data_IF_635861551821
#
_entry.id   IF_635861551821
#
_cell.length_a   1.000
_cell.length_b   1.000
_cell.length_c   1.000
_cell.angle_alpha   90.00
_cell.angle_beta   90.00
_cell.angle_gamma   90.00
#
_symmetry.space_group_name_H-M   'P 1'
#
loop_
_entity.id
_entity.type
_entity.pdbx_description
1 polymer ?
#
# COMPACT_ATOMS: atom_id res chain seq x y z
N UNK A 1 -13.20 -6.99 -2.38
CA UNK A 1 -13.38 -5.85 -0.92
C UNK A 1 -13.13 -4.19 -1.23
N UNK A 2 -11.94 -3.72 -2.79
CA UNK A 2 -12.31 -2.34 -2.74
C UNK A 2 -13.44 -1.63 -3.26
N UNK A 3 -14.26 -2.65 -4.16
CA UNK A 3 -15.95 -2.51 -4.41
C UNK A 3 -16.32 -2.16 -2.41
N UNK A 4 -16.20 -2.77 -1.89
CA UNK A 4 -17.02 -2.52 -0.73
C UNK A 4 -16.41 -1.85 0.29
N UNK A 5 -15.25 -0.68 0.00
CA UNK A 5 -14.56 -0.10 0.70
C UNK A 5 -15.13 1.66 -0.18
N UNK A 6 -15.52 1.43 -1.29
CA UNK A 6 -15.71 2.40 -2.07
C UNK A 6 -14.85 2.42 -3.04
N UNK A 7 -13.91 2.19 -3.20
CA UNK A 7 -12.53 2.73 -4.06
C UNK A 7 -12.97 2.18 -5.26
N UNK A 8 -13.76 1.17 -5.80
CA UNK A 8 -14.42 0.76 -7.31
C UNK A 8 -15.63 0.41 -7.17
N UNK A 9 -16.45 1.10 -8.37
CA UNK A 9 -17.39 1.18 -8.66
C UNK A 9 -17.54 -0.76 -9.45
N UNK A 10 -19.09 -1.21 -9.59
CA UNK A 10 -19.81 -2.33 -10.01
C UNK A 10 -19.01 -2.65 -11.17
N UNK A 11 -18.80 -1.42 -12.01
CA UNK A 11 -18.46 -2.14 -13.69
C UNK A 11 -16.35 -1.92 -13.73
N UNK A 12 -16.12 -1.42 -13.16
CA UNK A 12 -14.85 -1.66 -12.51
C UNK A 12 -14.07 -2.82 -12.56
N UNK A 13 -13.12 -3.55 -13.30
CA UNK A 13 -12.30 -4.89 -13.14
C UNK A 13 -11.46 -4.77 -12.93
N UNK A 14 -11.08 -4.82 -11.49
CA UNK A 14 -9.54 -4.91 -11.00
C UNK A 14 -8.53 -5.32 -11.73
N UNK A 15 -8.50 -6.42 -11.96
CA UNK A 15 -7.24 -7.21 -12.96
C UNK A 15 -7.37 -6.15 -14.40
N UNK A 16 -8.22 -6.47 -15.05
CA UNK A 16 -8.01 -5.28 -16.11
C UNK A 16 -7.52 -4.13 -15.62
N UNK A 17 -7.44 -3.55 -14.61
CA UNK A 17 -7.14 -2.08 -14.25
C UNK A 17 -5.12 -2.48 -13.86
N UNK A 18 -5.33 -3.24 -12.69
CA UNK A 18 -3.73 -4.33 -12.79
C UNK A 18 -3.23 -4.40 -13.66
N UNK A 19 -3.87 -5.17 -14.88
CA UNK A 19 -2.68 -4.80 -16.40
C UNK A 19 -2.93 -4.20 -17.37
N UNK A 20 -3.07 -2.79 -17.30
CA UNK A 20 -3.21 -1.69 -17.60
C UNK A 20 -1.91 -0.92 -17.18
N UNK A 21 -2.09 -0.75 -15.60
CA UNK A 21 -1.43 0.04 -14.96
C UNK A 21 0.20 -0.66 -15.00
N UNK A 22 0.27 -1.85 -14.71
CA UNK A 22 1.58 -2.36 -14.96
C UNK A 22 2.00 -2.15 -16.43
N UNK A 23 1.11 -2.83 -17.10
CA UNK A 23 1.95 -2.73 -18.95
C UNK A 23 2.19 -1.16 -19.53
N UNK A 24 1.90 0.07 -18.66
CA UNK A 24 2.04 1.31 -18.80
C UNK A 24 3.47 1.45 -18.13
N UNK A 25 3.56 0.96 -17.56
CA UNK A 25 5.03 1.36 -16.86
C UNK A 25 6.39 0.11 -16.78
N UNK A 26 5.88 -1.13 -16.77
CA UNK A 26 6.76 -2.39 -16.79
C UNK A 26 7.96 -2.12 -18.50
N UNK A 27 8.99 -1.77 -17.94
CA UNK A 27 9.54 -1.44 -19.05
C UNK A 27 11.10 -2.83 -19.65
N UNK A 28 11.05 -3.32 -17.77
CA UNK A 28 11.62 -4.63 -17.30
C UNK A 28 11.64 -5.28 -16.17
N UNK A 29 11.68 -6.45 -16.13
CA UNK A 29 11.67 -6.93 -14.79
C UNK A 29 12.93 -8.24 -14.46
N UNK A 30 13.14 -8.26 -13.40
CA UNK A 30 13.97 -9.47 -12.27
C UNK A 30 12.76 -10.38 -11.93
N UNK A 31 12.98 -11.42 -12.49
CA UNK A 31 12.57 -12.79 -11.38
C UNK A 31 13.04 -13.35 -10.84
N UNK A 32 12.28 -13.47 -9.67
CA UNK A 32 13.36 -13.84 -8.48
C UNK A 32 13.72 -15.47 -8.40
N UNK A 33 12.58 -16.52 -9.16
CA UNK A 33 12.60 -17.58 -9.33
C UNK A 33 13.24 -18.19 -10.35
N UNK A 34 13.21 -17.63 -11.69
CA UNK A 34 14.05 -18.32 -12.71
C UNK A 34 15.31 -17.70 -12.88
N UNK A 35 15.97 -16.48 -11.73
CA UNK A 35 17.00 -15.76 -12.10
C UNK A 35 17.16 -14.72 -13.35
N UNK A 36 16.12 -14.37 -13.81
CA UNK A 36 16.39 -13.89 -15.43
C UNK A 36 15.96 -12.15 -14.88
N UNK A 37 16.65 -11.50 -15.79
CA UNK A 37 16.06 -10.25 -15.95
C UNK A 37 15.73 -10.15 -17.60
N UNK A 38 14.89 -9.69 -17.42
CA UNK A 38 13.88 -8.94 -19.11
C UNK A 38 13.72 -7.37 -19.01
N UNK A 39 14.44 -7.05 -20.62
CA UNK A 39 14.14 -5.81 -20.61
C UNK A 39 13.15 -5.58 -22.39
N UNK A 40 12.13 -4.93 -22.04
CA UNK A 40 11.60 -4.41 -23.22
C UNK A 40 12.19 -3.35 -24.20
N UNK A 41 12.63 -3.54 -25.38
CA UNK A 41 13.06 -2.33 -25.79
C UNK A 41 12.14 -2.73 -27.72
N UNK A 42 12.21 -1.19 -28.24
CA UNK A 42 11.61 -1.33 -29.53
C UNK A 42 12.89 -0.78 -30.67
N UNK A 43 13.04 -0.31 -29.77
CA UNK A 43 14.54 1.22 -30.79
C UNK A 43 15.98 0.43 -30.33
N UNK A 44 16.48 -0.61 -29.67
CA UNK A 44 17.78 -0.80 -28.57
C UNK A 44 18.01 -0.23 -27.40
N UNK A 45 19.78 0.09 -27.05
CA UNK A 45 19.64 0.29 -25.88
C UNK A 45 19.73 2.03 -25.69
N UNK A 46 18.68 2.35 -25.52
CA UNK A 46 18.26 3.88 -25.28
C UNK A 46 18.54 3.89 -23.81
N UNK A 47 18.34 5.49 -23.65
CA UNK A 47 18.37 6.00 -21.96
C UNK A 47 17.22 5.40 -20.91
N UNK A 48 16.47 5.16 -21.35
CA UNK A 48 15.32 4.36 -20.65
C UNK A 48 15.76 3.16 -20.07
N UNK A 49 15.99 2.16 -21.41
CA UNK A 49 16.42 1.19 -20.83
C UNK A 49 18.20 0.85 -19.57
N UNK A 50 18.84 1.73 -20.10
CA UNK A 50 19.92 1.51 -19.78
C UNK A 50 19.54 2.30 -17.54
N UNK A 51 18.64 2.95 -17.84
CA UNK A 51 18.35 3.51 -16.22
C UNK A 51 17.26 2.26 -15.62
N UNK A 52 16.51 1.83 -16.18
CA UNK A 52 15.94 0.50 -15.95
C UNK A 52 16.79 -0.80 -15.61
N UNK A 53 17.86 -1.10 -16.98
CA UNK A 53 18.76 -2.12 -16.50
C UNK A 53 19.54 -1.80 -15.31
N UNK A 54 19.88 -0.77 -14.90
CA UNK A 54 20.33 -0.48 -13.71
C UNK A 54 18.99 -0.72 -12.42
N UNK A 55 17.98 -0.71 -12.35
CA UNK A 55 17.15 -0.53 -11.63
C UNK A 55 17.22 -1.99 -11.08
N UNK A 56 16.93 -3.07 -12.65
CA UNK A 56 16.46 -4.38 -12.49
C UNK A 56 18.02 -5.47 -12.00
N UNK A 57 18.92 -5.05 -12.56
CA UNK A 57 20.33 -5.56 -11.84
C UNK A 57 20.42 -5.65 -10.17
N UNK A 58 19.76 -3.97 -9.94
CA UNK A 58 19.81 -3.91 -8.25
C UNK A 58 19.26 -4.82 -7.68
N UNK A 59 18.15 -6.03 -8.11
CA UNK A 59 17.39 -6.67 -7.59
C UNK A 59 17.49 -7.92 -7.94
N UNK A 60 18.64 -8.52 -9.20
CA UNK A 60 19.79 -9.31 -9.14
C UNK A 60 20.78 -9.33 -7.55
N UNK A 61 21.15 -8.55 -7.48
CA UNK A 61 22.38 -7.97 -6.23
C UNK A 61 21.61 -8.14 -5.19
N UNK A 62 20.06 -7.65 -5.16
CA UNK A 62 19.53 -7.54 -3.67
C UNK A 62 19.36 -9.34 -3.37
N UNK A 63 18.84 -10.06 -4.46
CA UNK A 63 18.53 -11.50 -4.45
C UNK A 63 19.91 -12.47 -3.80
N UNK A 64 20.96 -12.45 -4.63
CA UNK A 64 21.93 -12.91 -4.35
C UNK A 64 22.64 -12.51 -2.89
N UNK A 65 22.36 -11.14 -2.31
CA UNK A 65 23.09 -10.89 -0.95
C UNK A 65 22.00 -11.28 -0.12
N UNK A 66 20.85 -10.86 -0.17
CA UNK A 66 19.81 -11.10 1.16
C UNK A 66 18.71 -12.35 0.65
N UNK A 67 18.88 -13.12 -0.44
CA UNK A 67 17.64 -13.94 -1.34
C UNK A 67 16.29 -13.28 -1.06
N UNK A 68 15.58 -12.60 -1.96
CA UNK A 68 14.57 -11.62 -1.76
C UNK A 68 13.78 -12.40 -1.35
N UNK A 69 13.32 -14.03 -1.70
CA UNK A 69 12.00 -14.74 -1.68
C UNK A 69 11.84 -15.10 -0.18
N UNK A 70 12.98 -14.65 1.02
CA UNK A 70 12.96 -14.87 2.74
C UNK A 70 11.90 -13.93 3.22
N UNK A 71 11.73 -12.59 1.97
CA UNK A 71 10.87 -11.43 2.50
C UNK A 71 9.46 -11.78 2.52
N UNK A 72 8.99 -12.76 2.30
CA UNK A 72 7.66 -13.02 2.40
C UNK A 72 6.85 -12.32 1.71
N UNK A 73 7.01 -11.34 0.30
CA UNK A 73 6.28 -9.96 0.11
C UNK A 73 4.44 -9.97 -0.34
N UNK A 74 4.16 -11.54 0.04
CA UNK A 74 2.79 -12.18 -0.42
C UNK A 74 2.25 -12.86 0.57
N UNK A 75 2.57 -12.82 1.72
CA UNK A 75 1.61 -13.60 2.87
C UNK A 75 0.22 -13.22 2.98
N UNK A 76 -0.19 -14.14 2.98
CA UNK A 76 -2.04 -13.93 3.33
C UNK A 76 -2.26 -13.40 4.70
N UNK A 77 -3.27 -12.28 4.20
CA UNK A 77 -3.49 -11.30 5.15
C UNK A 77 -2.43 -10.18 5.53
N UNK A 78 -1.60 -10.15 5.50
CA UNK A 78 -0.36 -9.19 5.78
C UNK A 78 -0.10 -8.26 4.63
N UNK A 79 -0.75 -7.53 3.93
CA UNK A 79 -1.06 -6.69 2.97
C UNK A 79 0.22 -5.84 3.19
N UNK A 80 0.00 -4.99 4.65
CA UNK A 80 0.64 -3.62 4.93
C UNK A 80 2.37 -3.80 5.17
N UNK A 81 2.59 -5.10 6.24
CA UNK A 81 3.48 -5.53 6.14
C UNK A 81 4.70 -6.01 4.62
N UNK A 82 3.49 -6.37 3.76
CA UNK A 82 4.46 -6.69 2.80
C UNK A 82 4.53 -5.67 1.69
N UNK A 83 3.57 -4.93 1.44
CA UNK A 83 4.17 -3.23 0.83
C UNK A 83 5.20 -2.89 1.47
N UNK A 84 5.62 -2.58 2.89
CA UNK A 84 6.00 -2.54 3.53
C UNK A 84 8.09 -3.10 3.12
N UNK A 85 7.75 -4.41 3.28
CA UNK A 85 8.83 -4.79 2.84
C UNK A 85 9.46 -4.77 1.26
N UNK A 86 8.37 -4.60 0.38
CA UNK A 86 8.43 -4.24 -0.97
C UNK A 86 9.00 -2.75 -0.74
N UNK A 87 8.65 -1.88 -0.04
CA UNK A 87 9.39 -0.35 -0.32
C UNK A 87 10.62 -0.60 0.20
N UNK A 88 11.39 -1.69 0.92
CA UNK A 88 12.42 -1.39 1.30
C UNK A 88 13.11 -2.12 0.39
N UNK A 89 12.94 -3.23 -0.29
CA UNK A 89 13.03 -3.72 -2.16
C UNK A 89 13.56 -2.79 -2.68
N UNK A 90 12.40 -1.86 -3.43
CA UNK A 90 12.18 -1.07 -4.71
C UNK A 90 12.81 0.44 -3.91
N UNK A 91 12.40 0.91 -2.79
CA UNK A 91 13.45 1.77 -2.22
C UNK A 91 15.00 1.72 -2.88
N UNK A 92 15.96 0.84 -2.44
CA UNK A 92 16.95 0.65 -2.46
C UNK A 92 17.67 0.37 -4.27
N UNK A 93 16.57 -0.34 -4.58
CA UNK A 93 16.83 -0.18 -6.12
C UNK A 93 15.98 1.28 -6.84
N UNK A 94 15.90 2.00 -6.46
CA UNK A 94 15.78 3.22 -6.88
C UNK A 94 16.20 4.15 -6.70
N UNK A 95 17.29 4.00 -5.51
CA UNK A 95 18.40 4.41 -5.07
C UNK A 95 19.36 4.83 -6.15
N UNK A 96 19.53 3.16 -5.74
CA UNK A 96 21.00 2.82 -6.82
C UNK A 96 21.39 3.01 -8.35
N UNK A 97 19.65 2.77 -8.87
CA UNK A 97 19.13 3.85 -10.24
C UNK A 97 19.75 5.23 -10.65
N UNK A 98 19.16 5.89 -9.51
CA UNK A 98 19.28 7.11 -9.62
C UNK A 98 20.73 7.55 -9.20
N UNK A 99 21.70 7.23 -8.55
CA UNK A 99 23.16 7.30 -8.22
C UNK A 99 23.47 6.78 -9.34
N UNK A 100 23.54 5.32 -10.07
CA UNK A 100 24.26 5.04 -11.17
C UNK A 100 23.87 5.98 -12.36
N UNK A 101 22.77 6.60 -12.72
CA UNK A 101 22.50 7.46 -13.55
C UNK A 101 23.18 8.96 -13.45
N UNK A 102 23.26 9.46 -12.51
CA UNK A 102 23.78 11.06 -12.23
C UNK A 102 25.41 10.57 -12.60
N UNK A 103 25.81 8.93 -12.00
CA UNK A 103 27.61 8.58 -12.74
C UNK A 103 27.41 8.46 -13.36
N UNK A 104 26.74 7.95 -14.05
CA UNK A 104 27.33 7.11 -15.85
C UNK A 104 26.31 7.80 -16.85
N UNK A 105 25.35 8.62 -16.89
CA UNK A 105 24.65 9.36 -17.80
C UNK A 105 25.24 10.98 -18.11
N UNK A 106 25.22 11.13 -19.51
CA UNK A 106 25.29 12.63 -20.09
C UNK A 106 23.90 13.13 -19.65
N UNK A 107 23.73 14.61 -20.02
CA UNK A 107 22.75 15.65 -19.43
C UNK A 107 21.80 15.34 -20.25
N UNK A 108 22.08 15.05 -21.78
CA UNK A 108 20.93 14.65 -22.68
C UNK A 108 20.50 13.51 -22.63
N UNK A 109 21.28 12.30 -22.14
CA UNK A 109 20.71 10.63 -21.58
C UNK A 109 19.51 10.86 -20.76
N UNK A 110 19.71 11.67 -19.14
CA UNK A 110 19.24 12.01 -18.39
C UNK A 110 17.51 13.08 -18.54
N UNK A 111 17.83 13.80 -19.13
CA UNK A 111 17.30 14.62 -20.34
C UNK A 111 16.23 14.02 -21.08
N UNK A 112 16.19 12.71 -21.91
CA UNK A 112 15.72 11.59 -22.57
C UNK A 112 15.21 11.09 -21.84
N UNK A 113 15.40 10.66 -20.26
CA UNK A 113 14.54 9.43 -19.38
C UNK A 113 13.43 10.42 -19.26
N UNK A 114 13.37 11.78 -18.83
CA UNK A 114 12.84 13.18 -18.21
C UNK A 114 11.72 13.27 -19.29
N UNK A 115 11.93 13.25 -20.28
CA UNK A 115 11.18 13.54 -21.52
C UNK A 115 10.49 11.83 -21.95
N UNK A 116 10.81 10.79 -21.67
CA UNK A 116 9.98 9.33 -22.03
C UNK A 116 8.49 9.65 -22.33
N UNK A 117 7.80 8.94 -23.11
CA UNK A 117 6.83 8.92 -22.85
C UNK A 117 6.18 8.30 -21.49
N UNK A 118 4.73 9.17 -21.17
CA UNK A 118 4.12 8.84 -19.92
C UNK A 118 3.47 7.89 -20.14
N UNK A 119 3.33 7.08 -18.89
CA UNK A 119 2.42 6.15 -18.60
C UNK A 119 1.00 6.72 -19.17
N UNK A 120 0.12 5.75 -19.71
CA UNK A 120 -1.48 6.42 -20.03
C UNK A 120 -2.45 6.18 -18.62
N UNK A 121 -2.55 6.74 -17.64
CA UNK A 121 -3.00 6.73 -16.24
C UNK A 121 -4.92 6.97 -16.85
N UNK A 122 -5.22 7.20 -17.76
CA UNK A 122 -6.66 7.30 -18.09
C UNK A 122 -7.22 5.95 -17.34
N UNK A 123 -8.28 6.81 -16.48
CA UNK A 123 -9.91 6.07 -16.00
C UNK A 123 -9.37 5.12 -15.36
N UNK A 124 -7.86 5.13 -14.59
CA UNK A 124 -6.77 4.72 -13.79
C UNK A 124 -7.20 5.37 -12.18
N UNK A 125 -8.10 4.57 -11.21
CA UNK A 125 -7.82 5.12 -9.99
C UNK A 125 -6.94 5.85 -9.25
N UNK A 126 -7.02 6.90 -9.26
CA UNK A 126 -5.61 7.45 -7.69
C UNK A 126 -5.20 6.85 -7.28
N UNK A 127 -5.94 5.78 -5.86
CA UNK A 127 -5.02 5.00 -5.06
C UNK A 127 -4.48 3.55 -5.18
N UNK A 128 -4.68 3.53 -6.61
CA UNK A 128 -3.83 2.50 -7.64
C UNK A 128 -2.91 2.84 -7.61
N UNK A 129 -2.52 3.83 -8.63
CA UNK A 129 -1.57 4.76 -8.75
C UNK A 129 -0.19 4.81 -7.42
N UNK A 130 -1.11 5.88 -6.50
CA UNK A 130 -0.92 5.65 -5.18
C UNK A 130 -0.09 4.15 -4.37
N UNK A 131 -1.15 3.24 -4.54
CA UNK A 131 -0.57 1.91 -4.08
C UNK A 131 0.60 1.59 -4.66
N UNK A 132 0.80 1.44 -5.95
CA UNK A 132 1.90 0.86 -6.65
C UNK A 132 2.93 2.08 -6.47
N UNK A 133 3.00 2.99 -6.60
CA UNK A 133 4.14 3.71 -6.65
C UNK A 133 4.85 3.95 -5.16
N UNK A 134 4.20 3.75 -4.41
CA UNK A 134 4.42 3.90 -2.57
C UNK A 134 6.01 3.21 -2.64
N UNK A 135 6.02 2.14 -2.64
CA UNK A 135 7.50 1.54 -3.02
C UNK A 135 8.83 1.69 -3.29
N UNK A 136 8.17 2.83 -4.35
CA UNK A 136 9.55 3.37 -5.21
C UNK A 136 9.56 4.37 -4.60
N UNK A 137 8.73 5.61 -4.30
CA UNK A 137 8.92 7.12 -3.51
C UNK A 137 8.78 7.28 -2.35
N UNK A 138 8.30 6.43 -1.04
CA UNK A 138 7.99 6.37 0.25
C UNK A 138 9.24 5.53 0.28
N UNK A 139 10.00 4.54 -0.41
CA UNK A 139 10.81 3.39 -0.13
C UNK A 139 12.13 3.89 -0.55
N UNK A 140 12.16 4.66 -1.33
CA UNK A 140 13.79 6.01 -1.67
C UNK A 140 13.69 6.66 -0.44
N UNK A 141 12.66 7.27 -0.44
CA UNK A 141 13.23 8.18 1.24
C UNK A 141 13.43 7.55 2.40
N UNK A 142 12.93 6.24 2.60
CA UNK A 142 12.91 5.46 3.65
C UNK A 142 14.66 4.99 3.61
N UNK A 143 14.91 4.27 2.63
CA UNK A 143 16.50 3.83 2.22
C UNK A 143 17.05 5.12 2.28
N UNK A 144 17.29 6.33 1.19
CA UNK A 144 17.97 7.04 1.72
C UNK A 144 18.28 7.85 3.10
N UNK A 145 16.92 7.46 4.37
CA UNK A 145 17.10 7.68 5.65
C UNK A 145 18.00 7.24 5.91
N UNK A 146 18.30 5.98 5.98
CA UNK A 146 18.82 4.53 6.27
C UNK A 146 20.55 4.90 5.74
N UNK A 147 20.90 5.43 4.66
CA UNK A 147 21.90 5.62 4.37
C UNK A 147 22.42 6.75 4.82
N UNK A 148 21.81 7.83 4.91
CA UNK A 148 22.01 9.10 5.83
C UNK A 148 22.28 8.65 7.61
N UNK A 149 21.73 7.76 8.14
CA UNK A 149 22.07 7.85 9.44
C UNK A 149 23.31 6.25 9.77
N UNK A 150 23.39 5.42 8.52
CA UNK A 150 24.59 4.75 9.12
C UNK A 150 24.57 4.02 8.09
N UNK A 151 24.97 4.76 6.77
CA UNK A 151 25.58 4.26 5.49
C UNK A 151 25.19 2.69 4.86
N UNK A 152 25.59 1.95 3.93
CA UNK A 152 25.37 1.04 3.58
C UNK A 152 25.28 -0.24 4.60
N UNK A 153 25.60 0.09 5.88
CA UNK A 153 25.76 -1.02 7.13
C UNK A 153 24.78 -0.72 7.23
N UNK A 154 23.58 -0.09 7.53
CA UNK A 154 22.28 0.35 7.91
C UNK A 154 21.24 -0.27 7.28
N UNK A 155 21.59 -0.14 5.72
CA UNK A 155 20.68 -0.65 4.81
C UNK A 155 20.83 -2.74 4.43
N UNK A 156 21.81 -3.23 4.90
CA UNK A 156 22.11 -4.28 5.30
C UNK A 156 21.47 -4.99 6.00
N UNK A 157 21.44 -4.10 7.04
CA UNK A 157 20.49 -4.52 8.79
C UNK A 157 19.04 -4.38 8.05
N UNK A 158 18.65 -3.47 7.22
CA UNK A 158 17.51 -3.39 7.23
C UNK A 158 16.92 -4.95 5.98
N UNK A 159 17.78 -5.49 5.27
CA UNK A 159 17.25 -6.35 4.88
C UNK A 159 17.19 -7.48 5.38
N UNK A 160 18.20 -7.78 6.65
CA UNK A 160 18.32 -8.87 7.56
C UNK A 160 16.71 -8.56 8.60
N UNK A 161 16.43 -7.27 9.00
CA UNK A 161 15.59 -7.16 9.84
C UNK A 161 14.23 -5.67 9.24
N UNK A 162 13.61 -6.24 7.81
CA UNK A 162 12.82 -5.22 7.32
C UNK A 162 11.68 -4.86 7.96
N UNK A 163 11.10 -3.80 7.75
CA UNK A 163 10.34 -2.88 8.30
C UNK A 163 9.06 -3.40 8.26
N UNK A 164 8.41 -3.68 9.09
CA UNK A 164 6.94 -4.54 9.47
C UNK A 164 5.74 -3.87 9.24
N UNK A 165 5.70 -2.43 9.09
CA UNK A 165 4.82 -1.71 8.36
C UNK A 165 4.75 -0.55 7.70
N UNK A 166 3.79 -0.08 6.40
CA UNK A 166 3.99 1.04 5.63
C UNK A 166 4.34 2.41 7.02
N UNK A 167 3.85 2.17 7.97
CA UNK A 167 3.95 3.31 8.73
C UNK A 167 5.60 3.51 9.27
N UNK A 168 6.13 2.41 9.47
CA UNK A 168 7.85 1.99 9.74
C UNK A 168 8.47 3.05 8.49
N UNK A 169 8.13 2.51 7.60
CA UNK A 169 8.42 3.45 6.12
C UNK A 169 8.22 4.66 6.02
N UNK A 170 6.81 5.34 6.26
CA UNK A 170 6.64 6.37 6.32
C UNK A 170 7.42 7.44 7.47
N UNK A 171 7.83 6.53 8.85
CA UNK A 171 8.51 7.55 10.00
C UNK A 171 9.69 6.99 10.22
N UNK A 172 10.81 7.38 9.77
CA UNK A 172 11.63 6.63 10.33
C UNK A 172 12.50 6.43 11.73
N UNK A 173 11.85 7.05 12.74
CA UNK A 173 12.18 6.87 14.32
C UNK A 173 11.28 5.72 14.24
N UNK A 174 10.23 5.59 14.02
CA UNK A 174 9.27 4.25 14.23
C UNK A 174 10.14 2.58 13.87
N UNK A 175 10.63 2.90 12.69
CA UNK A 175 11.03 1.73 11.95
C UNK A 175 12.60 1.52 13.58
N UNK A 176 13.77 2.88 13.47
CA UNK A 176 15.15 2.97 14.36
C UNK A 176 14.40 2.16 15.79
N UNK A 177 13.22 2.72 16.33
CA UNK A 177 12.57 2.07 17.58
C UNK A 177 12.59 0.90 17.48
N UNK A 178 12.29 -0.06 16.81
CA UNK A 178 11.55 -0.78 16.32
C UNK A 178 10.08 -1.33 16.90
N UNK A 179 9.33 -0.01 16.72
CA UNK A 179 8.07 -0.09 17.24
C UNK A 179 6.91 -1.37 16.13
N UNK A 180 6.44 -1.76 17.03
CA UNK A 180 5.68 -3.06 16.33
C UNK A 180 4.37 -2.69 16.02
N UNK A 181 3.41 -3.39 15.21
CA UNK A 181 2.39 -2.76 14.97
C UNK A 181 1.30 -2.93 15.94
N UNK A 182 0.27 -2.63 16.90
CA UNK A 182 -0.51 -3.04 17.68
C UNK A 182 -1.73 -4.43 16.61
N UNK A 183 -2.02 -5.75 17.68
CA UNK A 183 -2.36 -6.57 17.39
C UNK A 183 -3.87 -6.40 17.11
N UNK A 184 -4.58 -6.08 16.21
CA UNK A 184 -5.89 -6.23 16.01
C UNK A 184 -6.66 -7.11 15.84
N UNK A 185 -7.80 -7.83 16.63
CA UNK A 185 -8.50 -8.19 16.47
C UNK A 185 -9.41 -8.54 15.06
N UNK A 186 -9.34 -9.58 14.31
CA UNK A 186 -10.41 -9.67 13.38
C UNK A 186 -11.98 -9.90 13.94
N UNK A 187 -12.65 -8.48 12.89
CA UNK A 187 -13.73 -8.58 13.18
C UNK A 187 -14.78 -9.74 13.19
N UNK A 188 -15.50 -9.98 13.90
CA UNK A 188 -16.35 -11.53 13.39
C UNK A 188 -17.80 -11.05 12.78
N UNK A 189 -17.41 -10.43 11.63
CA UNK A 189 -18.19 -10.41 10.84
C UNK A 189 -19.97 -10.91 10.14
N UNK A 190 -19.85 -12.23 9.85
CA UNK A 190 -20.38 -12.73 9.20
C UNK A 190 -21.55 -13.51 10.41
N UNK A 191 -20.30 -13.96 11.41
CA UNK A 191 -21.53 -14.17 12.64
C UNK A 191 -22.34 -13.06 13.75
N UNK A 192 -21.73 -11.68 13.28
CA UNK A 192 -22.60 -11.05 13.87
C UNK A 192 -24.15 -10.70 13.03
N UNK A 193 -23.76 -10.95 11.41
CA UNK A 193 -25.02 -10.50 10.41
C UNK A 193 -25.53 -11.73 10.61
N UNK A 194 -24.96 -13.11 10.82
CA UNK A 194 -26.31 -13.74 11.11
C UNK A 194 -26.11 -14.73 9.20
N UNK A 195 -26.92 -16.27 9.66
CA UNK A 195 -27.22 -17.10 8.63
C UNK A 195 -27.31 -16.92 7.22
N UNK A 196 -26.51 -17.55 6.61
CA UNK A 196 -26.12 -17.05 4.65
C UNK A 196 -25.19 -16.11 4.31
N UNK A 197 -24.17 -15.42 5.19
CA UNK A 197 -23.13 -14.40 5.19
C UNK A 197 -22.05 -15.14 5.38
N UNK A 198 -20.71 -15.38 4.91
CA UNK A 198 -19.71 -15.88 5.29
C UNK A 198 -18.43 -14.33 5.18
N UNK A 199 -17.05 -14.69 5.73
CA UNK A 199 -16.48 -13.92 6.09
C UNK A 199 -15.19 -14.21 4.94
N UNK A 200 -14.64 -13.44 3.73
CA UNK A 200 -13.02 -13.46 3.59
C UNK A 200 -12.18 -13.66 4.36
N UNK A 201 -10.93 -13.75 4.05
CA UNK A 201 -9.86 -13.51 4.59
C UNK A 201 -9.78 -12.58 5.69
N UNK A 202 -9.09 -12.13 6.86
CA UNK A 202 -8.94 -10.98 6.92
C UNK A 202 -7.20 -9.96 7.05
N UNK A 203 -7.49 -9.21 6.51
CA UNK A 203 -6.17 -8.68 6.04
C UNK A 203 -5.72 -7.18 7.03
N UNK A 204 -4.19 -6.81 6.95
CA UNK A 204 -4.13 -5.57 7.31
C UNK A 204 -3.56 -4.78 6.50
N UNK A 205 -4.17 -3.23 6.55
CA UNK A 205 -4.37 -2.68 5.12
C UNK A 205 -3.21 -1.52 5.79
N UNK A 206 -2.68 -0.97 6.73
CA UNK A 206 -1.66 -0.08 6.88
C UNK A 206 -2.16 1.03 6.80
N UNK A 207 -1.30 2.29 7.01
CA UNK A 207 -1.31 3.73 7.69
C UNK A 207 -1.15 3.65 5.90
N UNK A 208 -0.39 3.53 4.78
CA UNK A 208 -0.36 3.94 3.81
C UNK A 208 -1.74 3.76 3.00
N UNK A 209 -2.46 2.29 3.15
CA UNK A 209 -3.87 2.14 2.64
C UNK A 209 -4.68 2.98 2.94
N UNK A 210 -4.43 3.17 4.14
CA UNK A 210 -5.89 4.07 5.26
C UNK A 210 -5.73 5.42 4.34
N UNK A 211 -4.23 5.85 3.98
CA UNK A 211 -4.34 7.34 3.41
C UNK A 211 -4.59 7.52 2.43
N UNK A 212 -4.59 6.60 1.12
CA UNK A 212 -5.04 6.41 -0.14
C UNK A 212 -6.50 5.75 -0.36
N UNK A 213 -7.04 5.36 1.05
CA UNK A 213 -8.43 5.16 0.95
C UNK A 213 -9.51 6.35 1.01
N UNK A 214 -8.97 7.21 1.88
CA UNK A 214 -9.38 8.47 2.46
C UNK A 214 -9.01 9.67 1.73
N UNK A 215 -8.12 9.41 0.52
CA UNK A 215 -8.13 9.94 -0.52
C UNK A 215 -8.74 9.58 -2.04
N UNK A 216 -9.05 8.20 -1.85
CA UNK A 216 -9.38 7.94 -3.18
C UNK A 216 -11.45 8.22 -3.02
N UNK A 217 -11.58 8.11 -1.89
CA UNK A 217 -12.99 8.27 -1.66
C UNK A 217 -13.51 9.52 -1.30
N UNK A 218 -12.33 10.42 -0.99
CA UNK A 218 -12.77 11.84 -0.57
C UNK A 218 -12.43 12.65 -2.00
N UNK A 219 -12.33 14.10 -2.13
CA UNK A 219 -11.86 15.08 -2.78
C UNK A 219 -10.35 15.18 -1.90
N UNK A 220 -9.46 15.15 -2.91
CA UNK A 220 -7.83 15.68 -2.41
C UNK A 220 -7.68 16.66 -1.15
N UNK A 221 -8.10 16.71 -0.26
CA UNK A 221 -7.98 17.10 0.92
C UNK A 221 -6.85 17.02 1.77
N UNK A 222 -6.35 18.33 2.20
CA UNK A 222 -4.73 17.96 3.31
C UNK A 222 -4.93 16.90 4.54
N UNK A 223 -6.57 17.08 5.52
CA UNK A 223 -7.14 16.53 5.85
C UNK A 223 -6.89 14.61 5.54
N UNK A 224 -7.21 14.31 4.54
CA UNK A 224 -6.93 12.59 4.50
C UNK A 224 -5.52 12.43 4.39
N UNK A 225 -4.33 13.34 4.62
CA UNK A 225 -2.96 12.65 4.57
C UNK A 225 -2.42 12.77 6.12
N UNK A 226 -2.93 13.62 6.84
CA UNK A 226 -2.74 13.74 8.16
C UNK A 226 -3.49 12.33 8.51
N UNK A 227 -5.06 12.32 8.55
CA UNK A 227 -6.11 11.82 9.00
C UNK A 227 -4.98 9.75 9.28
N UNK A 228 -4.41 9.34 8.53
CA UNK A 228 -4.05 7.97 8.71
C UNK A 228 -2.23 8.15 9.52
N UNK A 229 -2.05 9.20 9.65
CA UNK A 229 -0.82 9.42 10.94
C UNK A 229 -0.95 8.99 11.90
N UNK A 230 -0.51 8.33 12.98
CA UNK A 230 -0.37 7.61 14.11
C UNK A 230 -1.34 6.60 14.24
N UNK A 231 -1.35 5.65 13.04
CA UNK A 231 -2.09 4.19 12.68
C UNK A 231 -1.05 3.57 13.84
N UNK A 232 -1.65 2.65 14.59
CA UNK A 232 -0.69 1.73 15.09
C UNK A 232 -1.10 0.13 15.09
N UNK A 233 -2.13 0.35 13.81
CA UNK A 233 -2.47 -1.28 13.56
C UNK A 233 -3.62 -1.67 13.06
N UNK A 234 -4.36 -2.50 12.29
CA UNK A 234 -5.52 -2.64 11.74
C UNK A 234 -6.24 -4.53 11.96
N UNK A 235 -7.23 -4.63 11.62
CA UNK A 235 -7.59 -5.87 10.99
C UNK A 235 -8.93 -5.48 9.99
N UNK A 236 -8.98 -5.81 8.98
CA UNK A 236 -10.44 -5.79 7.92
C UNK A 236 -10.73 -6.96 7.85
N UNK A 237 -12.33 -7.23 7.68
CA UNK A 237 -13.08 -8.49 7.46
C UNK A 237 -13.60 -7.90 6.35
N UNK A 238 -13.99 -8.29 5.37
CA UNK A 238 -15.08 -8.16 4.33
C UNK A 238 -16.11 -9.84 4.61
N UNK A 239 -17.33 -9.27 4.36
CA UNK A 239 -18.34 -10.71 4.24
C UNK A 239 -19.16 -10.82 3.03
N UNK A 240 -19.28 -11.55 2.28
CA UNK A 240 -20.18 -11.97 1.54
C UNK A 240 -21.77 -12.50 1.67
N UNK A 241 -23.03 -11.53 1.41
CA UNK A 241 -24.06 -12.85 1.75
C UNK A 241 -24.81 -12.99 0.32
N UNK A 242 -26.31 -12.97 0.50
CA UNK A 242 -26.86 -13.88 -0.91
C UNK A 242 -27.35 -12.44 -1.68
N UNK A 243 -27.96 -12.99 -2.68
CA UNK A 243 -28.66 -11.76 -3.84
C UNK A 243 -26.87 -10.65 -4.12
N UNK A 244 -25.86 -11.09 -3.73
CA UNK A 244 -24.69 -9.75 -3.99
C UNK A 244 -24.58 -9.37 -2.78
N UNK A 245 -25.20 -9.15 -1.48
CA UNK A 245 -25.37 -8.21 -0.32
C UNK A 245 -23.32 -8.48 -0.09
N UNK A 246 -23.21 -7.42 0.68
CA UNK A 246 -22.17 -7.65 0.95
C UNK A 246 -21.55 -6.54 2.36
N UNK A 247 -20.94 -6.89 3.42
CA UNK A 247 -20.11 -6.00 4.29
C UNK A 247 -19.03 -5.89 4.57
N UNK A 248 -18.09 -4.70 5.13
CA UNK A 248 -16.80 -4.80 5.97
C UNK A 248 -17.12 -4.24 7.06
N UNK A 249 -16.01 -4.80 7.67
CA UNK A 249 -15.67 -4.13 9.18
C UNK A 249 -14.24 -3.90 9.18
N UNK A 250 -14.05 -2.96 9.21
CA UNK A 250 -12.28 -2.58 9.60
C UNK A 250 -12.11 -2.05 10.91
N UNK A 251 -11.27 -2.66 11.92
CA UNK A 251 -11.04 -2.51 12.95
C UNK A 251 -9.89 -1.68 13.55
N UNK A 252 -9.48 -0.50 13.43
CA UNK A 252 -8.45 0.70 13.26
C UNK A 252 -7.69 1.02 14.87
N UNK A 253 -6.53 0.63 15.21
CA UNK A 253 -5.84 1.12 16.53
C UNK A 253 -5.23 1.92 15.91
N UNK A 254 -5.23 3.14 17.05
CA UNK A 254 -4.04 3.99 16.85
C UNK A 254 -3.22 4.36 18.02
N UNK A 255 -2.21 5.15 18.10
CA UNK A 255 -1.24 5.57 18.69
C UNK A 255 -1.02 5.87 20.22
N UNK A 256 -2.21 7.30 19.77
CA UNK A 256 -3.11 8.38 20.59
C UNK A 256 -4.64 8.16 20.47
N UNK A 257 -5.28 8.74 21.33
CA UNK A 257 -6.42 9.26 21.02
C UNK A 257 -6.72 10.45 20.76
N UNK A 258 -5.51 11.09 20.10
CA UNK A 258 -5.61 12.23 19.54
C UNK A 258 -5.62 11.80 17.82
N UNK A 259 -4.57 10.76 17.45
CA UNK A 259 -4.70 10.68 16.47
C UNK A 259 -6.03 9.97 15.82
N UNK A 260 -6.45 9.13 16.48
CA UNK A 260 -7.71 8.27 16.36
C UNK A 260 -9.13 9.49 16.09
N UNK A 261 -9.06 10.63 17.48
CA UNK A 261 -9.75 11.85 16.73
C UNK A 261 -9.45 12.32 15.60
N UNK A 262 -7.98 12.31 14.95
CA UNK A 262 -8.07 12.81 13.17
C UNK A 262 -8.32 12.15 12.34
N UNK A 263 -8.52 10.54 12.72
CA UNK A 263 -8.91 9.73 11.78
C UNK A 263 -10.51 10.09 11.53
N UNK A 264 -11.11 10.26 12.76
CA UNK A 264 -13.02 10.42 12.78
C UNK A 264 -12.95 11.47 11.55
N UNK A 265 -12.03 12.64 12.03
CA UNK A 265 -12.39 14.08 11.37
C UNK A 265 -12.14 14.32 9.83
N UNK A 266 -11.16 13.34 9.46
CA UNK A 266 -11.18 12.95 8.19
C UNK A 266 -11.88 11.85 7.49
N UNK A 267 -12.35 10.85 8.03
CA UNK A 267 -13.35 9.83 7.87
C UNK A 267 -14.66 10.59 7.66
N UNK A 268 -14.86 11.76 8.27
CA UNK A 268 -16.39 11.89 8.46
C UNK A 268 -16.34 13.34 7.12
N UNK A 269 -15.01 13.90 6.88
CA UNK A 269 -15.02 14.81 5.42
C UNK A 269 -15.42 13.91 4.61
N UNK A 270 -14.59 12.57 4.44
CA UNK A 270 -15.01 11.53 2.92
C UNK A 270 -16.25 11.13 2.62
N UNK A 271 -16.44 11.21 4.09
CA UNK A 271 -18.01 10.11 4.49
C UNK A 271 -19.20 10.50 3.22
N UNK A 272 -19.21 11.69 2.66
CA UNK A 272 -20.42 12.22 1.87
C UNK A 272 -20.01 12.01 0.43
N UNK A 273 -18.60 11.06 0.27
CA UNK A 273 -18.63 10.72 -1.26
C UNK A 273 -18.17 9.81 -1.52
N UNK A 274 -18.36 8.81 -0.63
CA UNK A 274 -18.80 7.15 0.06
C UNK A 274 -19.50 6.93 -1.21
N UNK A 275 -19.75 5.81 -2.01
CA UNK A 275 -20.56 5.40 -2.73
C UNK A 275 -21.03 4.06 -2.52
N UNK A 276 -21.03 3.80 -0.99
CA UNK A 276 -21.36 2.53 -0.21
C UNK A 276 -22.11 3.36 1.22
N UNK A 277 -23.03 2.73 1.87
CA UNK A 277 -23.61 2.89 3.15
C UNK A 277 -22.31 2.54 4.22
N UNK A 278 -22.05 3.81 4.92
CA UNK A 278 -21.22 3.17 6.09
C UNK A 278 -21.46 4.05 7.39
N UNK A 279 -21.02 3.32 8.36
CA UNK A 279 -20.66 4.09 9.82
C UNK A 279 -19.36 4.26 10.05
N UNK A 280 -19.02 5.05 10.99
CA UNK A 280 -17.87 4.86 12.01
C UNK A 280 -18.44 5.17 13.26
N UNK A 281 -17.39 4.14 14.35
CA UNK A 281 -18.10 3.86 15.96
C UNK A 281 -16.69 3.96 16.69
N UNK A 282 -16.74 4.40 17.59
CA UNK A 282 -16.01 4.49 18.60
C UNK A 282 -15.65 3.49 19.49
N UNK A 283 -14.89 2.25 19.30
CA UNK A 283 -14.63 1.37 20.21
C UNK A 283 -14.24 1.38 21.47
N UNK A 284 -12.92 2.49 21.89
CA UNK A 284 -12.42 2.38 22.79
C UNK A 284 -11.67 3.65 22.46
N UNK A 285 -11.22 5.16 23.61
CA UNK A 285 -10.35 5.89 23.23
C UNK A 285 -9.18 6.21 21.96
N UNK A 286 -8.97 4.80 21.91
CA UNK A 286 -7.54 4.17 20.55
C UNK A 286 -8.18 3.61 19.78
N UNK A 287 -9.22 3.03 19.40
CA UNK A 287 -9.79 2.07 18.47
C UNK A 287 -11.26 2.33 17.97
N UNK A 288 -11.24 1.95 16.37
CA UNK A 288 -12.46 2.78 15.58
C UNK A 288 -13.06 1.41 14.73
N UNK A 289 -14.09 1.64 14.48
CA UNK A 289 -14.73 0.00 13.77
C UNK A 289 -15.42 1.31 12.92
N UNK A 290 -15.16 1.07 11.20
CA UNK A 290 -15.42 1.49 10.42
C UNK A 290 -15.96 0.26 9.84
N UNK A 291 -17.62 0.38 9.30
CA UNK A 291 -18.36 -0.30 8.86
C UNK A 291 -19.19 -0.13 7.81
N UNK A 292 -19.02 -0.61 6.51
CA UNK A 292 -19.61 -0.24 5.36
C UNK A 292 -20.28 -1.72 4.92
N UNK A 293 -21.06 -1.72 3.73
CA UNK A 293 -21.91 -2.29 3.31
C UNK A 293 -23.05 -2.21 2.23
N UNK A 294 -23.90 -3.18 1.69
CA UNK A 294 -24.63 -3.21 0.62
C UNK A 294 -25.66 -2.16 0.61
N UNK A 295 -26.35 -2.28 1.88
CA UNK A 295 -27.18 -1.50 2.38
C UNK A 295 -27.34 -0.33 3.56
N UNK A 296 -27.58 0.56 4.30
CA UNK A 296 -27.72 0.39 5.67
C UNK A 296 -28.79 -0.28 6.47
N UNK A 297 -29.12 -1.12 5.75
CA UNK A 297 -29.94 -1.88 6.94
C UNK A 297 -28.61 -3.22 7.32
N UNK A 298 -27.96 -3.36 6.69
CA UNK A 298 -26.76 -4.51 6.55
C UNK A 298 -26.13 -3.68 7.81
N UNK A 299 -25.24 -2.49 7.08
CA UNK A 299 -24.23 -1.77 7.91
C UNK A 299 -25.08 -1.59 9.30
N UNK A 300 -26.17 -0.94 10.31
CA UNK A 300 -26.57 -0.98 11.12
C UNK A 300 -26.63 -2.48 12.28
N UNK A 301 -27.03 -3.53 11.20
CA UNK A 301 -26.79 -4.83 11.99
C UNK A 301 -25.41 -4.91 11.90
N UNK A 302 -24.52 -5.16 11.55
CA UNK A 302 -23.03 -5.39 11.41
C UNK A 302 -22.85 -4.15 12.89
N UNK A 303 -22.94 -3.04 12.92
CA UNK A 303 -22.73 -2.30 13.82
C UNK A 303 -23.13 -2.60 14.87
N UNK A 304 -24.31 -3.04 15.44
CA UNK A 304 -25.26 -3.43 16.31
C UNK A 304 -24.72 -5.32 16.81
N UNK A 305 -23.50 -5.50 16.37
CA UNK A 305 -23.02 -6.87 16.46
C UNK A 305 -21.17 -6.97 17.00
N UNK A 306 -20.79 -5.42 16.77
CA UNK A 306 -19.28 -5.29 16.76
C UNK A 306 -19.00 -4.22 17.65
N UNK A 307 -20.43 -3.22 17.90
CA UNK A 307 -19.65 -2.29 19.07
C UNK A 307 -19.78 -2.67 20.23
#
# INVERSE_FOLDING_TARGET
MFRALGLLTASQDIGELQLRLLSGQVIGFYDNETKRMSLVSESGIGPGVKITYAHEYTHALQDHAFGLASLQLSAPGEDDRDLARLSLVEGDATVLMLQWALDHMTPQELLGVSQGPAPNMTDIPAWMVDDLEFPYTAGEQFVTNLRASGGTSALDAAFRSPPASTEQVLHPDKYKSREAPLKVAAPALAAGLGGGWRDLPADTLGEAMVRFWLQGVGDANPLAQQAADGWGGDRLVAATGRGGAFAVAWRLAWDSSADAAQFEQGYRAAAPHLKVSGRLVRVSDREILVVQGSSLAIVDRAVAALS
#
